data_IF_361704840763
#
_entry.id   IF_361704840763
#
_cell.length_a   1.000
_cell.length_b   1.000
_cell.length_c   1.000
_cell.angle_alpha   90.00
_cell.angle_beta   90.00
_cell.angle_gamma   90.00
#
_symmetry.space_group_name_H-M   'P 1'
#
loop_
_entity.id
_entity.type
_entity.pdbx_description
1 polymer ?
#
# COMPACT_ATOMS: atom_id res chain seq x y z
N UNK A 1 -50.00 29.79 21.80
CA UNK A 1 -50.40 28.49 21.33
C UNK A 1 -50.30 27.90 20.05
N UNK A 2 -49.07 27.06 20.20
CA UNK A 2 -48.03 26.19 19.05
C UNK A 2 -48.28 25.87 18.06
N UNK A 3 -48.57 26.35 16.32
CA UNK A 3 -49.17 25.33 15.69
C UNK A 3 -48.41 26.29 14.20
N UNK A 4 -47.04 25.28 13.93
CA UNK A 4 -46.62 25.12 12.53
C UNK A 4 -45.59 24.88 12.53
N UNK A 5 -45.41 23.05 12.32
CA UNK A 5 -45.13 22.93 10.88
C UNK A 5 -44.68 23.42 9.96
N UNK A 6 -42.56 22.99 10.08
CA UNK A 6 -42.13 23.03 9.31
C UNK A 6 -41.63 22.11 9.65
N UNK A 7 -41.37 20.50 9.32
CA UNK A 7 -41.00 20.36 7.67
C UNK A 7 -39.95 21.02 7.22
N UNK A 8 -38.97 21.20 7.83
CA UNK A 8 -37.45 21.35 7.59
C UNK A 8 -36.97 19.68 7.99
N UNK A 9 -36.99 18.47 6.57
CA UNK A 9 -35.87 17.88 5.93
C UNK A 9 -35.38 17.18 6.81
N UNK A 10 -35.73 15.64 6.84
CA UNK A 10 -35.52 14.87 5.40
C UNK A 10 -34.16 14.87 5.35
N UNK A 11 -33.16 14.06 5.88
CA UNK A 11 -32.15 13.32 6.09
C UNK A 11 -32.08 12.48 6.65
N UNK A 12 -32.16 11.53 7.42
CA UNK A 12 -32.13 10.15 6.44
C UNK A 12 -30.31 9.99 6.14
N UNK A 13 -29.62 9.58 7.33
CA UNK A 13 -29.23 8.35 7.74
C UNK A 13 -27.62 8.33 6.43
N UNK A 14 -26.68 7.39 7.08
CA UNK A 14 -25.12 7.55 6.99
C UNK A 14 -24.40 6.86 5.43
N UNK A 15 -24.20 7.88 4.34
CA UNK A 15 -23.44 7.23 3.28
C UNK A 15 -22.38 7.07 3.46
N UNK A 16 -22.47 5.57 3.82
CA UNK A 16 -20.97 4.70 3.37
C UNK A 16 -20.45 5.82 1.72
N UNK A 17 -19.07 5.56 1.52
CA UNK A 17 -18.25 5.92 0.54
C UNK A 17 -17.91 6.66 0.16
N UNK A 18 -16.52 6.94 1.22
CA UNK A 18 -15.38 7.64 0.75
C UNK A 18 -14.14 6.38 0.75
N UNK A 19 -14.20 5.24 -0.08
CA UNK A 19 -13.04 4.20 -0.74
C UNK A 19 -12.04 5.39 -0.81
N UNK A 20 -11.09 5.25 -0.15
CA UNK A 20 -9.71 5.75 -0.83
C UNK A 20 -9.60 4.75 -2.20
N UNK A 21 -9.59 5.44 -3.17
CA UNK A 21 -9.52 4.64 -4.77
C UNK A 21 -8.36 4.25 -4.18
N UNK A 22 -7.87 3.28 -3.62
CA UNK A 22 -6.33 2.19 -3.34
C UNK A 22 -6.93 1.22 -4.86
N UNK A 23 -6.20 1.97 -5.80
CA UNK A 23 -5.70 1.19 -6.82
C UNK A 23 -5.32 -0.10 -6.25
N UNK A 24 -5.52 -1.37 -6.54
CA UNK A 24 -4.61 -2.27 -6.31
C UNK A 24 -3.69 -2.81 -7.66
N UNK A 25 -2.35 -1.31 -7.59
CA UNK A 25 -1.12 -1.22 -8.31
C UNK A 25 -0.60 -2.48 -7.97
N UNK A 26 -0.77 -3.44 -7.36
CA UNK A 26 0.02 -4.54 -6.80
C UNK A 26 -0.19 -5.51 -8.32
N UNK A 27 0.03 -4.94 -9.19
CA UNK A 27 0.18 -5.84 -10.55
C UNK A 27 0.49 -7.49 -10.13
N UNK A 28 -0.41 -8.37 -9.82
CA UNK A 28 -0.12 -9.80 -10.28
C UNK A 28 0.18 -10.34 -11.68
N UNK A 29 1.19 -9.83 -11.93
CA UNK A 29 2.53 -10.18 -13.06
C UNK A 29 3.34 -10.56 -12.92
N UNK A 30 3.36 -11.52 -12.40
CA UNK A 30 4.56 -12.65 -12.53
C UNK A 30 4.24 -14.19 -13.10
N UNK A 31 4.41 -13.66 -14.11
CA UNK A 31 4.29 -15.54 -14.94
C UNK A 31 4.96 -16.39 -14.11
N UNK A 32 4.97 -17.80 -13.97
CA UNK A 32 4.98 -18.92 -13.75
C UNK A 32 6.16 -18.99 -14.08
N UNK A 33 7.53 -18.79 -13.87
CA UNK A 33 8.94 -18.63 -14.21
C UNK A 33 9.44 -19.85 -13.41
N UNK A 34 9.52 -20.98 -13.62
CA UNK A 34 10.30 -22.25 -13.60
C UNK A 34 11.59 -21.64 -12.52
N UNK A 35 11.19 -20.99 -11.43
CA UNK A 35 12.64 -20.18 -10.47
C UNK A 35 12.95 -21.74 -9.73
N UNK A 36 14.25 -21.49 -9.27
CA UNK A 36 14.45 -22.68 -8.25
C UNK A 36 13.87 -23.00 -6.87
N UNK A 37 14.06 -23.67 -6.23
CA UNK A 37 13.35 -23.54 -4.84
C UNK A 37 14.30 -22.37 -3.70
N UNK A 38 15.35 -22.83 -4.05
CA UNK A 38 16.14 -21.26 -3.09
C UNK A 38 15.84 -20.03 -3.22
N UNK A 39 15.78 -19.76 -4.65
CA UNK A 39 15.44 -18.61 -5.44
C UNK A 39 14.50 -17.78 -4.72
N UNK A 40 13.00 -18.76 -4.91
CA UNK A 40 11.92 -18.40 -4.55
C UNK A 40 11.65 -17.99 -3.42
N UNK A 41 12.26 -18.67 -2.46
CA UNK A 41 12.95 -18.40 -0.45
C UNK A 41 13.21 -16.85 -0.69
N UNK A 42 14.25 -16.91 -1.34
CA UNK A 42 14.92 -15.49 -1.39
C UNK A 42 14.14 -14.36 -1.67
N UNK A 43 13.51 -14.50 -2.79
CA UNK A 43 12.27 -13.66 -3.37
C UNK A 43 11.29 -13.45 -2.56
N UNK A 44 11.00 -14.29 -2.06
CA UNK A 44 9.82 -13.84 -0.67
C UNK A 44 10.14 -13.45 0.20
N UNK A 45 11.25 -13.88 0.80
CA UNK A 45 12.06 -13.07 2.23
C UNK A 45 12.25 -11.61 1.71
N UNK A 46 12.75 -10.86 0.31
CA UNK A 46 12.82 -9.73 -0.30
C UNK A 46 11.47 -8.82 -0.47
N UNK A 47 10.71 -9.48 -0.88
CA UNK A 47 9.03 -9.24 -0.82
C UNK A 47 8.26 -8.83 0.59
N UNK A 48 8.38 -9.72 1.73
CA UNK A 48 8.22 -9.60 2.74
C UNK A 48 8.69 -8.06 3.48
N UNK A 49 10.25 -7.84 2.92
CA UNK A 49 11.23 -6.72 3.64
C UNK A 49 10.49 -5.75 2.72
N UNK A 50 10.35 -5.77 1.30
CA UNK A 50 9.85 -4.75 0.56
C UNK A 50 8.51 -4.18 1.41
N UNK A 51 7.31 -5.29 1.99
CA UNK A 51 6.29 -4.60 2.06
C UNK A 51 6.51 -3.62 3.53
N UNK A 52 7.01 -4.81 4.45
CA UNK A 52 7.51 -3.43 5.68
C UNK A 52 7.79 -2.50 5.32
N UNK A 53 9.04 -1.88 4.20
CA UNK A 53 9.60 -0.84 3.95
C UNK A 53 8.35 0.28 3.90
N UNK A 54 7.25 -0.46 2.72
CA UNK A 54 5.92 0.34 2.05
C UNK A 54 5.10 0.28 2.51
N UNK A 55 4.79 -0.54 4.12
CA UNK A 55 3.99 0.20 5.18
C UNK A 55 4.69 1.08 6.32
N UNK A 56 5.77 1.36 5.98
CA UNK A 56 6.41 2.23 7.24
C UNK A 56 6.38 3.61 6.30
N UNK A 57 6.74 3.60 4.90
CA UNK A 57 6.64 4.28 4.26
C UNK A 57 5.21 5.10 4.01
N UNK A 58 4.13 4.18 4.10
CA UNK A 58 2.83 4.74 4.24
C UNK A 58 2.85 5.40 5.60
N UNK A 59 2.89 4.92 6.72
CA UNK A 59 2.80 5.06 7.79
C UNK A 59 3.41 6.50 8.31
N UNK A 60 5.05 6.69 7.68
CA UNK A 60 5.47 7.90 8.09
C UNK A 60 5.07 9.07 7.08
N UNK A 61 4.06 8.92 5.66
CA UNK A 61 3.57 9.57 5.29
C UNK A 61 2.17 10.19 5.51
N UNK A 62 1.39 9.55 6.61
CA UNK A 62 0.19 9.78 7.31
C UNK A 62 0.21 10.41 8.49
N UNK A 63 1.40 10.04 9.35
CA UNK A 63 2.48 10.65 10.34
C UNK A 63 3.99 11.03 10.48
N UNK A 64 4.20 12.45 9.82
CA UNK A 64 5.43 12.44 9.20
C UNK A 64 6.38 13.07 10.33
N UNK A 65 6.37 12.04 11.07
CA UNK A 65 7.53 12.25 12.48
C UNK A 65 8.86 12.85 12.22
N UNK A 66 9.65 12.39 10.98
CA UNK A 66 10.51 12.55 10.57
C UNK A 66 10.60 12.72 8.89
N UNK A 67 10.63 13.92 8.16
CA UNK A 67 10.88 14.20 7.02
C UNK A 67 12.25 13.38 6.05
N UNK A 68 13.10 13.03 6.34
CA UNK A 68 14.03 12.65 6.00
C UNK A 68 13.99 10.82 5.99
N UNK A 69 12.69 10.57 6.53
CA UNK A 69 12.70 8.50 6.90
C UNK A 69 12.18 8.29 5.54
N UNK A 70 11.43 9.33 4.62
CA UNK A 70 10.59 8.76 3.61
C UNK A 70 11.50 8.59 2.20
N UNK A 71 12.70 9.30 1.81
CA UNK A 71 13.63 9.29 0.81
C UNK A 71 14.55 8.36 1.41
N UNK A 72 14.21 8.01 2.82
CA UNK A 72 15.51 6.68 3.00
C UNK A 72 14.89 5.35 2.37
N UNK A 73 13.40 5.15 3.14
CA UNK A 73 12.36 3.78 2.75
C UNK A 73 12.68 3.88 1.68
N UNK A 74 12.20 4.88 0.28
CA UNK A 74 12.59 4.73 -1.00
C UNK A 74 13.20 4.09 -1.34
N UNK A 75 14.73 4.47 -1.32
CA UNK A 75 15.78 4.10 -1.50
C UNK A 75 15.94 2.47 -1.16
N UNK A 76 15.34 2.36 -0.47
CA UNK A 76 15.33 1.03 0.29
C UNK A 76 14.76 -0.39 -0.51
N UNK A 77 13.48 0.72 -0.95
CA UNK A 77 12.40 -0.19 -1.67
C UNK A 77 13.10 -0.67 -3.06
N UNK A 78 13.98 0.51 -3.85
CA UNK A 78 14.53 0.46 -4.86
C UNK A 78 15.57 -0.35 -4.69
N UNK A 79 16.15 -0.52 -3.76
CA UNK A 79 17.50 -1.76 -3.25
C UNK A 79 16.73 -2.92 -3.50
N UNK A 80 15.49 -3.17 -2.54
CA UNK A 80 14.89 -4.92 -2.89
C UNK A 80 14.34 -5.13 -3.85
N UNK A 81 13.67 -3.85 -4.83
CA UNK A 81 13.33 -4.47 -6.36
C UNK A 81 14.38 -4.88 -7.11
N UNK A 82 15.31 -3.92 -7.21
CA UNK A 82 16.80 -4.38 -7.65
C UNK A 82 17.29 -5.85 -7.87
N UNK A 83 17.48 -6.13 -6.15
CA UNK A 83 17.54 -7.16 -5.52
C UNK A 83 16.77 -8.35 -6.12
N UNK A 84 15.63 -8.12 -6.14
CA UNK A 84 14.64 -8.81 -7.15
C UNK A 84 14.70 -9.43 -7.91
N UNK A 85 14.80 -8.43 -8.92
CA UNK A 85 15.28 -8.76 -10.39
C UNK A 85 17.03 -9.20 -10.72
N UNK A 86 17.54 -9.22 -10.17
CA UNK A 86 18.78 -9.86 -10.33
C UNK A 86 18.49 -11.12 -10.08
N UNK A 87 17.88 -11.45 -8.80
CA UNK A 87 17.35 -12.99 -8.31
C UNK A 87 16.70 -13.52 -9.29
N UNK A 88 15.59 -12.85 -10.30
CA UNK A 88 15.01 -13.35 -11.21
C UNK A 88 15.51 -13.65 -12.70
N UNK A 89 16.80 -12.92 -13.03
CA UNK A 89 17.79 -12.94 -14.02
C UNK A 89 18.47 -14.02 -14.21
N UNK A 90 18.57 -14.44 -13.18
CA UNK A 90 19.90 -15.43 -12.74
C UNK A 90 19.24 -16.74 -12.33
#
# INVERSE_FOLDING_TARGET
>A
MVGRICAFLLSCGPSENCRPAILPLHSPTTANMALNKKQKKQIEALKNKMQKAQTLLSAAKNQPDDPADVPRLEKEVAGYQAEIEKIKNA
#
